data_IF_211664828298
#
_entry.id   IF_211664828298
#
_cell.length_a   1.000
_cell.length_b   1.000
_cell.length_c   1.000
_cell.angle_alpha   90.00
_cell.angle_beta   90.00
_cell.angle_gamma   90.00
#
_symmetry.space_group_name_H-M   'P 1'
#
loop_
_entity.id
_entity.type
_entity.pdbx_description
1 polymer ?
#
# COMPACT_ATOMS: atom_id res chain seq x y z
N UNK A 1 -8.24 11.81 -0.01
CA UNK A 1 -8.00 13.20 -0.88
C UNK A 1 -6.51 12.83 -1.40
N UNK A 2 -5.49 11.82 -0.76
CA UNK A 2 -4.35 11.53 -1.32
C UNK A 2 -3.49 11.12 -2.39
N UNK A 3 -4.56 10.11 -2.53
CA UNK A 3 -4.21 9.11 -3.71
C UNK A 3 -4.29 9.96 -4.80
N UNK A 4 -5.26 11.19 -5.07
CA UNK A 4 -4.90 11.79 -6.85
C UNK A 4 -3.68 12.51 -6.99
N UNK A 5 -3.43 12.94 -5.52
CA UNK A 5 -1.95 13.72 -5.90
C UNK A 5 -0.73 13.21 -6.64
N UNK A 6 -0.98 11.77 -5.97
CA UNK A 6 0.87 11.15 -6.62
C UNK A 6 0.34 10.98 -7.73
N UNK A 7 -1.32 10.48 -8.79
CA UNK A 7 -1.23 9.89 -9.84
C UNK A 7 -1.68 11.64 -10.82
N UNK A 8 -1.80 12.47 -9.88
CA UNK A 8 -1.76 13.92 -10.71
C UNK A 8 -0.30 14.97 -10.71
N UNK A 9 0.59 14.32 -10.26
CA UNK A 9 1.60 14.73 -10.53
C UNK A 9 2.29 13.89 -11.93
N UNK A 10 2.12 12.51 -12.18
CA UNK A 10 2.24 11.76 -12.81
C UNK A 10 1.53 12.05 -14.11
N UNK A 11 0.40 12.54 -13.75
CA UNK A 11 -0.94 12.90 -14.92
C UNK A 11 -0.85 14.39 -14.67
N UNK A 12 0.39 15.38 -14.54
CA UNK A 12 0.35 17.02 -15.04
C UNK A 12 0.02 16.51 -16.44
N UNK A 13 -0.88 17.95 -16.65
CA UNK A 13 -1.00 17.27 -18.29
C UNK A 13 -0.20 17.31 -19.63
N UNK A 14 1.26 18.06 -19.26
CA UNK A 14 2.25 17.43 -20.18
C UNK A 14 1.87 16.20 -20.51
N UNK A 15 2.03 16.01 -21.85
CA UNK A 15 2.36 14.98 -23.09
C UNK A 15 3.56 14.70 -23.25
N UNK A 16 4.18 13.80 -22.61
CA UNK A 16 5.42 13.49 -22.91
C UNK A 16 5.76 13.08 -23.57
N UNK A 17 6.94 13.17 -24.17
CA UNK A 17 7.39 12.58 -25.81
C UNK A 17 7.51 11.07 -25.47
N UNK A 18 7.67 10.67 -26.69
CA UNK A 18 7.82 9.09 -26.94
C UNK A 18 9.20 9.05 -26.30
N UNK A 19 10.06 9.23 -26.22
CA UNK A 19 11.71 9.33 -25.76
C UNK A 19 11.57 9.34 -23.86
N UNK A 20 10.70 10.54 -23.61
CA UNK A 20 10.25 10.71 -21.79
C UNK A 20 9.74 9.26 -21.43
N UNK A 21 9.00 8.81 -22.27
CA UNK A 21 8.15 7.60 -21.87
C UNK A 21 8.52 6.49 -21.75
N UNK A 22 9.43 6.22 -23.30
CA UNK A 22 10.79 4.79 -22.87
C UNK A 22 11.82 5.28 -21.98
N UNK A 23 12.03 5.94 -21.49
CA UNK A 23 13.30 6.81 -20.66
C UNK A 23 12.71 5.96 -19.27
N UNK A 24 11.34 6.54 -19.03
CA UNK A 24 10.64 6.28 -17.51
C UNK A 24 10.35 4.89 -17.48
N UNK A 25 9.94 4.40 -18.41
CA UNK A 25 10.16 2.70 -18.11
C UNK A 25 11.17 1.72 -18.15
N UNK A 26 12.02 2.23 -19.08
CA UNK A 26 13.66 1.63 -18.85
C UNK A 26 13.63 2.02 -17.24
N UNK A 27 13.90 2.97 -16.50
CA UNK A 27 14.41 3.11 -15.32
C UNK A 27 13.44 2.48 -13.96
N UNK A 28 12.40 2.58 -14.15
CA UNK A 28 10.47 1.58 -13.86
C UNK A 28 11.53 0.30 -14.03
N UNK A 29 11.77 -0.21 -14.29
CA UNK A 29 11.96 -1.88 -14.97
C UNK A 29 13.33 -1.83 -13.90
N UNK A 30 14.42 -1.19 -14.23
CA UNK A 30 15.45 -1.58 -13.69
C UNK A 30 15.30 -0.96 -12.01
N UNK A 31 14.39 -0.34 -11.88
CA UNK A 31 14.39 0.07 -9.90
C UNK A 31 13.33 -1.57 -9.96
N UNK A 32 12.67 -2.22 -10.42
CA UNK A 32 11.54 -3.19 -10.46
C UNK A 32 12.76 -4.29 -9.62
N UNK A 33 13.75 -4.44 -10.68
CA UNK A 33 14.51 -5.85 -10.67
C UNK A 33 15.66 -6.06 -9.40
N UNK A 34 16.37 -4.65 -9.24
CA UNK A 34 17.24 -3.96 -8.84
C UNK A 34 17.00 -3.40 -6.91
N UNK A 35 16.56 -2.20 -6.66
CA UNK A 35 16.06 -1.31 -5.73
C UNK A 35 14.56 -1.95 -5.13
N UNK A 36 13.57 -2.27 -5.25
CA UNK A 36 12.17 -2.38 -5.12
C UNK A 36 12.02 -3.58 -3.85
N UNK A 37 12.64 -4.94 -4.04
CA UNK A 37 12.89 -5.54 -2.63
C UNK A 37 13.52 -5.05 -1.53
N UNK A 38 14.11 -4.16 -2.07
CA UNK A 38 14.61 -3.50 -0.63
C UNK A 38 14.23 -2.33 0.14
N UNK A 39 13.58 -1.50 -0.97
CA UNK A 39 12.64 -0.90 -0.58
C UNK A 39 11.68 -0.85 0.37
N UNK A 40 10.90 -2.25 -0.32
CA UNK A 40 10.16 -2.70 0.31
C UNK A 40 10.00 -3.19 1.74
N UNK A 41 11.64 -3.65 2.16
CA UNK A 41 11.52 -4.15 3.04
C UNK A 41 11.86 -2.94 4.30
N UNK A 42 12.27 -1.97 3.68
CA UNK A 42 12.91 -1.10 4.50
C UNK A 42 11.37 -0.13 4.96
N UNK A 43 10.26 -0.26 3.60
CA UNK A 43 9.26 0.32 4.78
C UNK A 43 8.41 -0.40 5.28
N UNK A 44 8.78 -1.78 4.68
CA UNK A 44 8.32 -2.52 6.42
C UNK A 44 8.62 -2.61 7.83
N UNK A 45 10.08 -1.87 7.51
CA UNK A 45 10.54 -1.45 8.75
C UNK A 45 10.19 -0.52 9.52
N UNK A 46 10.21 0.50 8.68
CA UNK A 46 9.43 1.96 9.06
C UNK A 46 8.07 1.64 9.54
N UNK A 47 7.15 1.06 9.29
CA UNK A 47 6.03 0.84 9.51
C UNK A 47 5.85 0.18 10.90
N UNK A 48 6.30 -0.96 10.88
CA UNK A 48 6.74 -1.76 12.13
C UNK A 48 7.48 -0.74 13.04
N UNK A 49 8.36 -0.05 13.01
CA UNK A 49 9.57 0.63 13.56
C UNK A 49 8.58 1.48 14.46
N UNK A 50 8.02 2.46 13.88
CA UNK A 50 7.52 3.62 13.71
C UNK A 50 5.71 3.86 14.39
N UNK A 51 5.56 2.90 14.21
CA UNK A 51 3.87 3.31 14.25
C UNK A 51 3.15 3.65 15.07
N UNK A 52 4.09 3.64 16.95
CA UNK A 52 3.91 3.67 17.98
C UNK A 52 4.74 5.65 18.72
N UNK A 53 5.12 5.78 17.78
CA UNK A 53 6.29 6.83 18.27
C UNK A 53 6.18 7.82 17.42
N UNK A 54 5.70 7.62 15.57
CA UNK A 54 5.64 8.63 15.33
C UNK A 54 4.65 8.34 14.21
N UNK A 55 3.74 8.59 14.11
CA UNK A 55 2.67 8.36 13.45
C UNK A 55 2.71 8.56 11.91
N UNK A 56 2.76 10.30 12.21
CA UNK A 56 3.25 10.86 10.99
C UNK A 56 4.42 10.15 9.83
N UNK A 57 5.61 10.07 10.41
CA UNK A 57 6.35 9.46 9.40
C UNK A 57 5.69 8.22 8.98
N UNK A 58 5.08 7.03 9.59
CA UNK A 58 4.46 5.82 9.55
C UNK A 58 3.07 6.53 8.39
N UNK A 59 2.12 7.58 8.66
CA UNK A 59 1.45 8.16 7.61
C UNK A 59 2.25 7.98 6.05
N UNK A 60 3.23 8.67 6.15
CA UNK A 60 3.88 9.54 4.74
C UNK A 60 4.61 7.84 4.37
N UNK A 61 5.26 6.76 4.90
CA UNK A 61 5.43 5.93 4.57
C UNK A 61 4.07 4.82 3.54
N UNK A 62 3.21 4.75 4.16
CA UNK A 62 2.28 4.32 3.64
C UNK A 62 1.40 5.15 2.50
N UNK A 63 1.58 5.99 2.59
CA UNK A 63 1.49 6.99 1.02
C UNK A 63 2.45 6.83 0.31
N UNK A 64 3.51 6.36 0.45
CA UNK A 64 4.67 6.01 -0.31
C UNK A 64 4.22 4.70 -1.08
N UNK A 65 3.91 3.80 -0.05
CA UNK A 65 3.61 2.34 -0.12
C UNK A 65 2.58 2.07 -1.12
N UNK A 66 1.34 3.37 -1.23
CA UNK A 66 0.41 3.18 -1.83
C UNK A 66 0.61 3.84 -3.27
N UNK A 67 1.35 4.90 -3.39
CA UNK A 67 1.99 5.19 -4.64
C UNK A 67 2.85 4.47 -5.74
N UNK A 68 4.15 3.83 -5.07
CA UNK A 68 4.30 2.70 -5.79
C UNK A 68 3.48 1.42 -6.39
N UNK A 69 2.27 1.14 -5.84
CA UNK A 69 1.51 -0.22 -5.92
C UNK A 69 1.37 -0.39 -7.14
N UNK A 70 1.03 0.79 -8.21
CA UNK A 70 0.64 0.76 -8.89
C UNK A 70 1.62 0.00 -10.28
N UNK A 71 2.82 0.24 -9.93
CA UNK A 71 4.23 -0.73 -11.03
C UNK A 71 4.98 -1.31 -10.40
N UNK A 72 4.91 -1.86 -9.16
CA UNK A 72 6.21 -2.52 -8.48
C UNK A 72 5.41 -4.68 -8.45
N UNK A 73 6.02 -5.02 -8.34
CA UNK A 73 5.58 -6.46 -8.19
C UNK A 73 4.49 -6.56 -7.29
N UNK A 74 3.04 -7.08 -7.17
CA UNK A 74 2.18 -7.43 -6.25
C UNK A 74 2.54 -7.99 -4.92
N UNK A 75 3.60 -9.34 -5.42
CA UNK A 75 3.81 -10.24 -4.38
C UNK A 75 4.44 -9.57 -3.28
N UNK A 76 5.62 -8.63 -3.32
CA UNK A 76 6.57 -7.71 -2.76
C UNK A 76 5.26 -7.11 -1.27
N UNK A 77 4.16 -7.20 -1.89
CA UNK A 77 3.21 -6.41 -0.48
C UNK A 77 1.90 -7.20 -0.45
N UNK A 78 1.49 -7.72 -1.12
CA UNK A 78 0.22 -8.81 -0.71
C UNK A 78 0.18 -9.99 -0.30
N UNK A 79 1.61 -10.04 0.60
CA UNK A 79 1.42 -11.04 1.79
C UNK A 79 1.00 -11.00 2.77
N UNK A 80 0.52 -12.15 3.22
CA UNK A 80 0.26 -11.98 4.64
C UNK A 80 1.27 -11.51 5.82
N UNK A 81 2.87 -11.22 5.86
CA UNK A 81 3.02 -10.59 6.62
C UNK A 81 3.02 -9.00 6.39
N UNK A 82 3.15 -8.31 5.39
CA UNK A 82 2.41 -7.03 5.04
C UNK A 82 1.17 -6.55 5.26
N UNK A 83 0.34 -7.43 4.82
CA UNK A 83 -1.08 -7.20 4.82
C UNK A 83 -1.86 -7.64 5.97
N UNK A 84 -1.11 -8.14 7.42
CA UNK A 84 -1.49 -8.20 8.70
C UNK A 84 -0.75 -6.91 9.33
N UNK A 85 0.11 -6.26 9.10
CA UNK A 85 0.58 -5.01 9.49
C UNK A 85 -0.07 -3.82 8.78
N UNK A 86 -0.93 -3.86 7.97
CA UNK A 86 -1.81 -3.05 7.72
C UNK A 86 -2.98 -2.63 7.90
N UNK A 87 -3.53 -3.83 8.34
CA UNK A 87 -4.76 -4.46 8.65
C UNK A 87 -4.90 -3.85 10.72
N UNK A 88 -3.71 -4.61 11.09
CA UNK A 88 -3.30 -3.99 12.38
C UNK A 88 -3.57 -2.25 12.48
N UNK A 89 -2.85 -1.47 11.71
CA UNK A 89 -2.80 0.01 11.59
C UNK A 89 -4.24 0.39 11.01
N UNK A 90 -5.05 -0.31 10.32
CA UNK A 90 -6.29 0.71 10.54
C UNK A 90 -6.92 0.46 11.74
N UNK A 91 -6.16 0.05 13.10
CA UNK A 91 -7.13 -0.26 14.22
C UNK A 91 -6.57 0.91 15.25
N UNK A 92 -5.38 1.36 14.34
CA UNK A 92 -5.03 2.72 14.86
C UNK A 92 -5.66 3.86 14.06
N UNK A 93 -6.31 4.89 15.02
CA UNK A 93 -7.01 6.11 14.80
C UNK A 93 -6.24 6.89 13.95
N UNK A 94 -4.78 7.33 14.03
CA UNK A 94 -3.76 8.00 13.61
C UNK A 94 -3.16 7.86 12.23
N UNK A 95 -3.56 6.57 11.92
CA UNK A 95 -2.69 6.01 10.43
C UNK A 95 -4.05 4.93 10.15
N UNK A 96 -5.23 5.05 10.56
CA UNK A 96 -6.77 4.86 9.89
C UNK A 96 -6.37 5.06 8.42
N UNK A 97 -6.68 6.17 8.25
CA UNK A 97 -7.02 7.05 6.63
C UNK A 97 -5.74 5.94 5.92
N UNK A 98 -4.38 6.63 5.68
CA UNK A 98 -3.43 5.99 5.22
C UNK A 98 -3.40 4.34 5.21
N UNK A 99 -3.86 3.66 5.80
CA UNK A 99 -3.65 2.11 5.77
C UNK A 99 -4.58 1.65 5.41
N UNK A 100 -5.84 2.42 4.92
CA UNK A 100 -7.31 2.14 4.30
C UNK A 100 -6.88 2.44 2.73
N UNK A 101 -6.51 3.60 2.81
CA UNK A 101 -5.93 4.16 1.64
C UNK A 101 -5.37 3.63 0.85
N UNK A 102 -3.94 2.68 1.53
CA UNK A 102 -3.13 2.14 0.86
C UNK A 102 -3.23 0.38 0.38
N UNK A 103 -3.91 -0.34 1.59
CA UNK A 103 -5.42 -1.14 1.04
C UNK A 103 -6.27 -0.96 -0.12
N UNK A 104 -6.68 0.31 -0.28
CA UNK A 104 -7.39 0.49 -1.59
C UNK A 104 -7.08 0.32 -2.63
N UNK A 105 -5.26 0.61 -2.67
CA UNK A 105 -4.50 0.65 -3.79
C UNK A 105 -3.96 -0.34 -4.14
N UNK A 106 -4.01 -1.71 -3.07
CA UNK A 106 -3.30 -3.06 -3.17
C UNK A 106 -4.31 -3.67 -3.66
N UNK A 107 -5.73 -3.59 -3.65
CA UNK A 107 -7.07 -4.18 -4.06
C UNK A 107 -7.32 -4.01 -5.70
N UNK A 108 -7.31 -2.92 -6.02
CA UNK A 108 -7.43 -2.45 -7.58
C UNK A 108 -6.70 -2.31 -8.36
N UNK A 109 -5.23 -2.71 -8.03
CA UNK A 109 -4.36 -2.97 -8.72
C UNK A 109 -4.19 -4.49 -9.52
N UNK A 110 -5.27 -4.98 -8.84
CA UNK A 110 -5.81 -6.61 -9.05
C UNK A 110 -4.65 -7.74 -8.14
N UNK A 111 -5.23 -8.37 -7.32
CA UNK A 111 -4.43 -9.69 -6.75
C UNK A 111 -5.08 -11.00 -7.16
N UNK A 112 -4.24 -11.93 -6.89
CA UNK A 112 -5.19 -13.08 -7.61
C UNK A 112 -6.56 -13.22 -6.76
N UNK A 113 -7.47 -13.90 -7.50
CA UNK A 113 -8.58 -14.39 -6.54
C UNK A 113 -8.64 -15.10 -5.31
N UNK A 114 -8.08 -15.79 -5.28
CA UNK A 114 -7.56 -16.86 -4.08
C UNK A 114 -6.56 -15.97 -2.70
N UNK A 115 -5.74 -15.11 -3.31
CA UNK A 115 -5.23 -14.02 -2.28
C UNK A 115 -6.12 -13.04 -2.03
N UNK A 116 -7.08 -12.68 -2.53
CA UNK A 116 -8.60 -11.85 -2.66
C UNK A 116 -9.08 -12.51 -0.95
N UNK A 117 -9.30 -13.56 -1.58
CA UNK A 117 -10.19 -14.15 -0.48
C UNK A 117 -9.75 -14.38 1.16
N UNK A 118 -8.46 -14.49 0.87
CA UNK A 118 -7.23 -14.82 2.01
C UNK A 118 -7.85 -13.31 2.69
N UNK A 119 -6.97 -12.41 2.27
CA UNK A 119 -7.65 -10.65 2.58
C UNK A 119 -8.57 -10.69 3.02
N UNK A 120 -10.10 -10.90 2.76
CA UNK A 120 -11.47 -10.44 3.16
C UNK A 120 -11.21 -11.41 3.78
N UNK A 121 -11.04 -12.83 4.08
CA UNK A 121 -10.88 -13.38 5.55
C UNK A 121 -10.40 -13.00 6.58
N UNK A 122 -9.45 -12.20 6.31
CA UNK A 122 -8.21 -11.81 7.63
C UNK A 122 -8.91 -10.11 7.84
N UNK A 123 -9.43 -9.88 6.84
CA UNK A 123 -10.25 -8.58 7.62
C UNK A 123 -11.12 -8.65 8.19
N UNK A 124 -12.18 -9.81 7.69
CA UNK A 124 -13.57 -10.21 8.43
C UNK A 124 -13.00 -10.56 9.82
N UNK A 125 -11.94 -11.33 10.16
CA UNK A 125 -11.35 -11.21 11.56
C UNK A 125 -11.08 -10.29 12.32
N UNK A 126 -10.66 -9.50 11.56
CA UNK A 126 -10.20 -7.71 11.95
C UNK A 126 -11.26 -6.96 12.81
N UNK A 127 -12.02 -7.31 11.80
CA UNK A 127 -13.58 -6.42 12.07
C UNK A 127 -14.19 -7.01 13.17
N UNK A 128 -13.95 -8.16 13.02
CA UNK A 128 -14.74 -8.76 14.46
C UNK A 128 -13.97 -8.64 15.68
N UNK A 129 -13.03 -8.58 15.85
CA UNK A 129 -12.10 -8.08 16.88
C UNK A 129 -12.26 -7.09 17.38
N UNK A 130 -12.67 -5.96 16.59
CA UNK A 130 -12.90 -4.78 16.47
C UNK A 130 -14.68 -4.49 17.71
N UNK A 131 -15.14 -5.77 17.14
CA UNK A 131 -16.70 -5.71 17.58
C UNK A 131 -17.63 -5.22 16.51
N UNK A 132 -17.09 -4.85 14.98
CA UNK A 132 -17.98 -4.46 14.11
C UNK A 132 -18.50 -5.55 14.03
N UNK A 133 -18.89 -6.67 14.32
CA UNK A 133 -20.10 -7.37 13.54
C UNK A 133 -20.06 -8.53 15.05
N UNK A 134 -20.40 -7.83 16.13
CA UNK A 134 -21.13 -7.91 17.54
C UNK A 134 -22.53 -7.52 17.20
N UNK A 135 -23.32 -7.87 16.55
CA UNK A 135 -24.77 -7.72 16.26
C UNK A 135 -25.14 -8.33 17.55
N UNK A 136 -25.19 -7.35 18.76
CA UNK A 136 -26.11 -7.72 19.82
C UNK A 136 -27.74 -8.14 19.61
N UNK A 137 -27.53 -9.39 19.84
CA UNK A 137 -29.16 -10.19 19.58
C UNK A 137 -30.09 -9.53 20.35
#
# INVERSE_FOLDING_TARGET
>A
MGVQVFNSLVACGMKLSPQEIRRNTLIKDQMRERCIPTLVESWFQILQTYQQSHPEITCQCLEVVGAFVSWIDLNLIANDRFVNLLLSQMSVMELREEACDCLFEIINKGMDPADKIKLVESLCQVLQSAGFFNVEQ
#
